data_IF_929687066754
#
_entry.id   IF_929687066754
#
_cell.length_a   1.000
_cell.length_b   1.000
_cell.length_c   1.000
_cell.angle_alpha   90.00
_cell.angle_beta   90.00
_cell.angle_gamma   90.00
#
_symmetry.space_group_name_H-M   'P 1'
#
loop_
_entity.id
_entity.type
_entity.pdbx_description
1 polymer ?
#
# COMPACT_ATOMS: atom_id res chain seq x y z
N UNK A 1 4.12 -9.73 -23.21
CA UNK A 1 4.41 -8.76 -22.38
C UNK A 1 2.74 -8.15 -21.31
N UNK A 2 1.77 -7.86 -22.65
CA UNK A 2 0.68 -7.23 -22.08
C UNK A 2 -0.40 -8.06 -21.40
N UNK A 3 -0.36 -9.36 -21.35
CA UNK A 3 -0.51 -10.56 -20.84
C UNK A 3 -0.03 -10.04 -19.02
N UNK A 4 0.73 -10.59 -18.92
CA UNK A 4 1.91 -10.00 -17.63
C UNK A 4 1.46 -8.47 -16.89
N UNK A 5 1.28 -7.70 -17.63
CA UNK A 5 0.71 -6.03 -17.12
C UNK A 5 -0.31 -6.40 -16.17
N UNK A 6 -1.65 -6.98 -17.15
CA UNK A 6 -2.88 -7.15 -16.47
C UNK A 6 -2.69 -8.28 -15.03
N UNK A 7 -1.97 -8.90 -15.30
CA UNK A 7 -1.71 -9.97 -14.25
C UNK A 7 -1.12 -9.35 -13.08
N UNK A 8 -0.40 -9.25 -13.65
CA UNK A 8 0.69 -7.83 -12.22
C UNK A 8 -0.49 -6.88 -11.30
N UNK A 9 -1.07 -6.49 -12.13
CA UNK A 9 -2.01 -5.59 -11.87
C UNK A 9 -3.55 -5.72 -11.29
N UNK A 10 -4.13 -6.47 -11.12
CA UNK A 10 -4.67 -8.10 -10.64
C UNK A 10 -4.27 -8.40 -9.26
N UNK A 11 -3.00 -8.99 -9.31
CA UNK A 11 -2.61 -9.37 -7.88
C UNK A 11 -2.17 -8.01 -7.16
N UNK A 12 -1.73 -7.16 -7.67
CA UNK A 12 -1.86 -5.78 -6.98
C UNK A 12 -2.98 -5.43 -5.80
N UNK A 13 -4.00 -5.09 -6.87
CA UNK A 13 -5.40 -4.97 -6.13
C UNK A 13 -5.54 -5.43 -4.95
N UNK A 14 -5.75 -7.12 -5.65
CA UNK A 14 -6.01 -7.65 -4.02
C UNK A 14 -4.95 -7.59 -2.94
N UNK A 15 -3.74 -7.43 -3.26
CA UNK A 15 -2.65 -6.85 -2.02
C UNK A 15 -3.58 -5.86 -1.63
N UNK A 16 -3.91 -4.57 -1.98
CA UNK A 16 -4.19 -3.41 -1.40
C UNK A 16 -5.07 -3.71 -1.23
N UNK A 17 -6.21 -4.32 -1.31
CA UNK A 17 -7.35 -4.51 -1.11
C UNK A 17 -7.50 -5.39 0.62
N UNK A 18 -6.84 -6.24 0.45
CA UNK A 18 -6.61 -7.02 1.69
C UNK A 18 -5.42 -6.75 2.95
N UNK A 19 -4.92 -5.40 2.22
CA UNK A 19 -3.70 -4.83 3.29
C UNK A 19 -2.77 -5.71 3.68
N UNK A 20 -1.92 -6.12 2.87
CA UNK A 20 -1.06 -6.95 3.24
C UNK A 20 0.36 -6.08 3.72
N UNK A 21 1.20 -6.17 4.33
CA UNK A 21 1.97 -5.61 4.95
C UNK A 21 3.62 -5.69 4.02
N UNK A 22 3.73 -5.79 3.02
CA UNK A 22 5.06 -5.83 2.77
C UNK A 22 5.08 -5.55 1.02
N UNK A 23 4.37 -4.09 0.96
CA UNK A 23 4.36 -3.53 -0.09
C UNK A 23 5.93 -3.38 -1.26
N UNK A 24 7.20 -3.19 -0.12
CA UNK A 24 8.32 -2.06 -0.93
C UNK A 24 9.14 -2.93 -2.20
N UNK A 25 9.18 -4.31 -1.98
CA UNK A 25 9.69 -5.37 -2.53
C UNK A 25 8.72 -5.66 -3.69
N UNK A 26 7.48 -5.70 -3.69
CA UNK A 26 6.55 -6.14 -4.54
C UNK A 26 6.21 -5.14 -5.76
N UNK A 27 6.06 -3.92 -4.91
CA UNK A 27 6.17 -2.40 -5.87
C UNK A 27 7.19 -2.29 -6.60
N UNK A 28 8.29 -2.54 -6.50
CA UNK A 28 9.85 -2.30 -7.30
C UNK A 28 9.75 -3.25 -8.28
N UNK A 29 9.16 -4.26 -8.16
CA UNK A 29 8.86 -5.52 -9.01
C UNK A 29 7.93 -5.18 -10.00
N UNK A 30 6.86 -4.50 -9.57
CA UNK A 30 5.76 -3.89 -10.04
C UNK A 30 5.86 -2.74 -11.51
N UNK A 31 6.73 -1.95 -10.58
CA UNK A 31 7.21 -0.43 -11.10
C UNK A 31 7.86 -0.93 -12.58
N UNK A 32 9.04 -2.07 -12.15
CA UNK A 32 10.04 -2.17 -13.24
C UNK A 32 9.40 -2.58 -14.24
N UNK A 33 8.03 -3.68 -14.07
CA UNK A 33 7.31 -4.34 -15.23
C UNK A 33 6.62 -2.84 -16.07
N UNK A 34 5.81 -2.23 -15.17
CA UNK A 34 5.24 -0.93 -15.65
C UNK A 34 5.82 -0.16 -16.29
N UNK A 35 7.40 0.22 -15.77
CA UNK A 35 7.94 1.13 -17.10
C UNK A 35 8.52 0.21 -18.39
N UNK A 36 8.17 -0.16 -17.87
CA UNK A 36 9.35 -1.15 -18.94
C UNK A 36 8.19 -1.31 -20.24
N UNK A 37 6.86 -1.32 -19.80
CA UNK A 37 6.10 -1.51 -20.89
C UNK A 37 4.94 -0.04 -21.00
N UNK A 38 5.91 0.86 -20.69
CA UNK A 38 5.32 2.27 -21.08
C UNK A 38 4.21 2.74 -20.27
N UNK A 39 3.50 1.76 -18.95
CA UNK A 39 2.55 1.71 -18.07
C UNK A 39 2.71 3.36 -17.17
N UNK A 40 2.60 4.42 -17.50
CA UNK A 40 3.46 5.27 -16.35
C UNK A 40 1.56 5.50 -15.78
N UNK A 41 1.05 5.65 -16.23
CA UNK A 41 -0.44 6.14 -15.65
C UNK A 41 -0.60 5.05 -14.04
N UNK A 42 -0.52 3.67 -14.85
CA UNK A 42 -0.56 2.86 -13.97
C UNK A 42 0.61 2.90 -12.84
N UNK A 43 1.28 3.53 -13.53
CA UNK A 43 2.76 3.32 -12.16
C UNK A 43 3.05 4.36 -11.30
N UNK A 44 2.18 5.73 -11.51
CA UNK A 44 1.72 6.48 -10.33
C UNK A 44 0.61 6.18 -9.61
N UNK A 45 -0.41 5.63 -10.27
CA UNK A 45 -1.42 5.48 -9.52
C UNK A 45 -1.03 4.13 -8.38
N UNK A 46 -0.39 3.23 -8.53
CA UNK A 46 0.66 2.24 -7.47
C UNK A 46 1.64 2.70 -7.14
N UNK A 47 2.22 4.00 -7.17
CA UNK A 47 2.87 4.67 -6.43
C UNK A 47 2.41 5.40 -5.26
N UNK A 48 1.24 5.96 -5.45
CA UNK A 48 -0.04 6.70 -4.63
C UNK A 48 -0.68 5.51 -3.48
N UNK A 49 -1.09 4.48 -4.44
CA UNK A 49 -1.61 3.39 -3.30
C UNK A 49 -0.76 3.20 -2.08
N UNK A 50 0.53 2.91 -2.56
CA UNK A 50 1.56 2.54 -1.62
C UNK A 50 2.02 3.71 -0.05
N UNK A 51 2.08 5.07 -0.86
CA UNK A 51 2.32 6.11 0.08
C UNK A 51 0.84 6.00 0.66
N UNK A 52 -0.16 6.14 0.18
CA UNK A 52 -1.50 6.37 0.91
C UNK A 52 -1.60 5.74 2.30
N UNK A 53 -1.13 4.05 1.97
CA UNK A 53 -1.23 3.27 2.51
C UNK A 53 -0.06 3.44 3.97
N UNK A 54 1.17 4.38 3.80
CA UNK A 54 1.41 4.48 4.34
C UNK A 54 3.17 3.90 4.48
N UNK A 55 3.23 3.39 3.82
CA UNK A 55 4.34 2.81 3.18
C UNK A 55 5.06 3.41 1.69
N UNK A 56 6.72 3.40 2.77
CA UNK A 56 7.62 4.02 1.66
C UNK A 56 8.17 3.46 0.23
N UNK A 57 7.55 3.86 -0.76
CA UNK A 57 8.81 3.20 -2.22
C UNK A 57 10.15 3.37 -1.65
N UNK A 58 10.58 2.20 -2.39
CA UNK A 58 12.23 2.71 -2.60
C UNK A 58 12.58 3.82 -3.40
N UNK A 59 14.18 3.65 -3.06
CA UNK A 59 14.62 4.97 -4.08
C UNK A 59 14.84 4.70 -5.04
N UNK A 60 14.69 2.81 -5.62
CA UNK A 60 15.12 2.19 -6.82
C UNK A 60 14.09 2.84 -7.86
N UNK A 61 12.76 2.47 -7.36
CA UNK A 61 11.52 2.36 -7.53
C UNK A 61 11.41 3.98 -8.06
N UNK A 62 11.31 5.16 -6.95
CA UNK A 62 11.19 6.42 -7.18
C UNK A 62 12.09 6.84 -8.58
N UNK A 63 13.40 6.02 -8.58
CA UNK A 63 14.40 6.74 -9.29
C UNK A 63 14.02 5.95 -10.86
N UNK A 64 13.30 5.15 -11.07
CA UNK A 64 12.90 4.39 -12.26
C UNK A 64 11.89 5.16 -12.67
N UNK A 65 10.93 5.31 -12.01
CA UNK A 65 9.08 6.00 -12.17
C UNK A 65 10.10 7.77 -12.82
N UNK A 66 10.63 8.33 -11.79
CA UNK A 66 11.08 10.19 -12.22
C UNK A 66 11.88 9.89 -13.42
N UNK A 67 12.55 9.31 -14.22
CA UNK A 67 13.27 9.18 -15.43
C UNK A 67 12.63 9.33 -16.33
N UNK A 68 11.55 8.13 -16.37
CA UNK A 68 10.56 8.14 -17.34
C UNK A 68 9.79 9.01 -17.20
N UNK A 69 8.99 9.67 -16.52
CA UNK A 69 8.67 10.59 -16.54
C UNK A 69 8.59 11.72 -17.16
N UNK A 70 10.46 11.99 -16.84
CA UNK A 70 11.17 13.43 -17.09
C UNK A 70 11.25 13.30 -18.65
N UNK A 71 11.49 11.96 -19.23
CA UNK A 71 11.39 11.43 -20.44
C UNK A 71 10.24 11.74 -21.17
N UNK A 72 8.74 11.81 -20.59
CA UNK A 72 7.52 11.92 -20.90
C UNK A 72 6.98 13.05 -20.93
N UNK A 73 8.01 14.22 -20.25
CA UNK A 73 7.31 15.58 -19.84
C UNK A 73 6.24 15.33 -19.12
N UNK A 74 6.49 15.24 -17.90
CA UNK A 74 5.23 14.96 -17.34
C UNK A 74 5.98 15.55 -15.69
N UNK A 75 5.86 16.76 -15.64
CA UNK A 75 6.66 17.74 -15.06
C UNK A 75 5.52 17.26 -13.23
N UNK A 76 4.19 17.65 -13.34
CA UNK A 76 3.44 17.63 -12.72
C UNK A 76 3.71 16.59 -11.84
N UNK A 77 3.83 15.40 -12.33
CA UNK A 77 3.30 13.80 -11.73
C UNK A 77 4.76 14.17 -10.95
N UNK A 78 5.92 14.35 -11.30
CA UNK A 78 7.36 14.47 -10.60
C UNK A 78 7.16 14.81 -9.66
N UNK A 79 6.80 16.76 -9.61
CA UNK A 79 6.78 17.26 -8.68
C UNK A 79 5.84 16.78 -7.01
N UNK A 80 4.80 15.68 -7.66
CA UNK A 80 3.71 15.75 -6.46
C UNK A 80 4.10 14.61 -5.85
N UNK A 81 5.31 13.30 -6.84
CA UNK A 81 5.78 12.22 -6.56
C UNK A 81 7.79 12.33 -5.55
N UNK A 82 7.64 13.71 -5.85
CA UNK A 82 8.52 13.75 -5.13
C UNK A 82 8.83 14.76 -3.90
N UNK A 83 7.14 15.38 -3.75
CA UNK A 83 6.71 16.35 -2.35
C UNK A 83 6.50 14.66 -1.21
N UNK A 84 5.69 13.54 -2.06
CA UNK A 84 5.46 13.13 -1.15
C UNK A 84 6.43 11.84 -0.81
N UNK A 85 7.51 11.55 -1.22
CA UNK A 85 9.02 10.98 -1.39
C UNK A 85 9.93 11.29 0.29
N UNK A 86 9.51 12.94 -0.04
CA UNK A 86 10.03 14.09 0.80
C UNK A 86 9.41 14.14 2.24
N UNK A 87 8.18 13.40 2.27
CA UNK A 87 6.90 13.68 3.60
C UNK A 87 7.77 12.35 4.43
N UNK A 88 7.81 11.20 3.66
CA UNK A 88 8.27 10.04 4.44
C UNK A 88 9.33 10.34 4.94
N UNK A 89 10.44 10.79 4.95
CA UNK A 89 11.77 11.44 5.71
C UNK A 89 11.26 12.20 6.76
N UNK A 90 10.12 12.90 6.89
CA UNK A 90 9.60 13.07 8.48
C UNK A 90 8.69 12.79 9.15
N UNK A 91 7.85 11.45 8.81
CA UNK A 91 7.04 11.04 9.47
C UNK A 91 8.00 9.79 10.48
N UNK A 92 7.72 10.11 11.45
CA UNK A 92 7.71 9.09 12.68
C UNK A 92 7.26 7.49 12.12
N UNK A 93 7.83 6.58 12.47
CA UNK A 93 7.34 4.97 12.23
C UNK A 93 5.98 4.76 13.31
N UNK A 94 4.74 5.33 12.24
CA UNK A 94 3.47 4.87 12.79
C UNK A 94 3.62 3.49 13.34
N UNK A 95 3.48 2.89 14.18
CA UNK A 95 3.37 1.81 14.71
C UNK A 95 2.61 0.39 13.33
N UNK A 96 3.56 -0.46 13.27
CA UNK A 96 3.10 -1.52 12.27
C UNK A 96 2.16 -2.45 12.84
N UNK A 97 1.41 -2.17 14.41
CA UNK A 97 0.42 -2.43 14.65
C UNK A 97 -0.79 -2.23 14.66
N UNK A 98 -1.46 -2.95 13.35
CA UNK A 98 -3.15 -3.37 13.76
C UNK A 98 -3.43 -4.08 13.17
N UNK A 99 -3.03 -5.17 13.70
CA UNK A 99 -3.51 -6.49 13.67
C UNK A 99 -4.14 -6.71 14.69
N UNK A 100 -5.78 -6.62 14.83
CA UNK A 100 -6.83 -6.91 15.78
C UNK A 100 -7.09 -8.11 15.16
N UNK A 101 -7.19 -9.00 16.64
CA UNK A 101 -7.68 -10.32 16.60
C UNK A 101 -9.24 -10.40 16.54
N UNK A 102 -9.63 -11.14 15.71
CA UNK A 102 -11.25 -11.01 15.52
C UNK A 102 -11.73 -11.51 16.89
N UNK A 103 -12.35 -10.24 17.64
CA UNK A 103 -12.91 -9.83 18.77
C UNK A 103 -13.74 -11.44 19.68
N UNK A 104 -12.64 -12.49 20.90
CA UNK A 104 -12.79 -12.79 21.64
C UNK A 104 -14.72 -12.81 22.53
N UNK A 105 -15.48 -13.50 21.82
CA UNK A 105 -16.61 -12.99 22.73
C UNK A 105 -16.55 -13.99 23.49
N UNK A 106 -16.65 -13.41 24.96
CA UNK A 106 -16.37 -13.82 25.99
C UNK A 106 -18.02 -14.67 26.21
N UNK A 107 -18.24 -15.82 27.02
CA UNK A 107 -19.66 -16.46 27.32
C UNK A 107 -20.17 -15.40 28.56
N UNK A 108 -21.37 -14.80 27.99
CA UNK A 108 -22.50 -14.63 29.26
C UNK A 108 -22.48 -15.33 30.30
N UNK A 109 -22.04 -14.14 31.32
CA UNK A 109 -22.72 -15.37 32.65
C UNK A 109 -23.63 -14.82 33.08
N UNK A 110 -24.90 -15.81 33.17
CA UNK A 110 -26.14 -16.01 33.28
C UNK A 110 -25.95 -16.18 35.28
N UNK A 111 -26.00 -16.01 35.87
CA UNK A 111 -26.98 -16.25 36.65
C UNK A 111 -27.79 -15.45 37.91
N UNK A 112 -28.97 -15.24 37.81
CA UNK A 112 -29.55 -14.36 38.57
C UNK A 112 -29.93 -14.62 40.29
N UNK A 113 -29.34 -14.00 41.26
CA UNK A 113 -30.03 -14.50 42.53
C UNK A 113 -31.16 -14.65 42.61
N UNK A 114 -31.94 -15.36 42.90
CA UNK A 114 -33.11 -15.94 43.38
C UNK A 114 -33.45 -15.30 44.62
N UNK A 115 -34.06 -14.49 45.34
CA UNK A 115 -33.87 -14.93 46.91
C UNK A 115 -35.34 -15.90 47.10
N UNK A 116 -35.39 -16.57 48.18
CA UNK A 116 -36.18 -18.10 48.59
C UNK A 116 -36.09 -17.89 50.21
N UNK A 117 -37.40 -17.16 50.16
CA UNK A 117 -37.93 -17.34 51.34
C UNK A 117 -38.10 -17.96 52.43
N UNK A 118 -37.88 -18.28 53.58
CA UNK A 118 -38.02 -19.36 54.76
C UNK A 118 -37.97 -18.41 56.28
#
# INVERSE_FOLDING_TARGET
RHGKVAEALELWGDMVENGFGSFTLVSDVLFDLLCDEGKLEEAERCFHQITDLGQKPSSISFRRIKILMQLANREESIAGLTEKMARFGRLLPEDCQRVRPPAETTPDGDDTEIIIAT
#
